data_IF_402349394392
#
_entry.id   IF_402349394392
#
_cell.length_a   1.000
_cell.length_b   1.000
_cell.length_c   1.000
_cell.angle_alpha   90.00
_cell.angle_beta   90.00
_cell.angle_gamma   90.00
#
_symmetry.space_group_name_H-M   'P 1'
#
loop_
_entity.id
_entity.type
_entity.pdbx_description
1 polymer ?
#
# COMPACT_ATOMS: atom_id res chain seq x y z
N UNK A 1 -23.97 -6.20 -5.75
CA UNK A 1 -23.84 -5.14 -5.94
C UNK A 1 -22.92 -4.37 -6.66
N UNK A 2 -23.11 -4.35 -7.89
CA UNK A 2 -21.81 -4.11 -8.71
C UNK A 2 -21.62 -2.55 -8.22
N UNK A 3 -20.30 -2.22 -8.09
CA UNK A 3 -20.06 -0.84 -7.77
C UNK A 3 -19.51 -0.63 -8.69
N UNK A 4 -19.78 0.21 -9.40
CA UNK A 4 -19.08 1.40 -10.39
C UNK A 4 -17.73 1.59 -9.97
N UNK A 5 -16.63 1.34 -10.40
CA UNK A 5 -15.20 1.91 -10.29
C UNK A 5 -14.86 3.06 -11.17
N UNK A 6 -15.33 4.07 -10.35
CA UNK A 6 -15.06 6.20 -11.36
C UNK A 6 -13.93 5.97 -11.64
N UNK A 7 -13.81 6.04 -12.96
CA UNK A 7 -12.63 6.15 -13.33
C UNK A 7 -12.10 8.00 -13.11
N UNK A 8 -11.56 7.84 -12.30
CA UNK A 8 -11.37 9.37 -12.60
C UNK A 8 -10.00 9.95 -13.23
N UNK A 9 -9.87 10.79 -13.86
CA UNK A 9 -9.04 11.27 -14.57
C UNK A 9 -8.13 12.29 -13.45
N UNK A 10 -6.81 11.07 -12.78
CA UNK A 10 -6.03 11.59 -11.74
C UNK A 10 -5.38 12.04 -12.68
N UNK A 11 -5.35 13.61 -12.61
CA UNK A 11 -4.04 14.03 -13.33
C UNK A 11 -2.82 13.42 -13.20
N UNK A 12 -2.22 13.23 -14.33
CA UNK A 12 -0.93 12.10 -14.49
C UNK A 12 0.01 12.42 -13.13
N UNK A 13 0.24 12.21 -12.60
CA UNK A 13 1.11 12.55 -11.52
C UNK A 13 2.66 12.64 -12.39
N UNK A 14 2.93 13.88 -13.84
CA UNK A 14 3.60 13.85 -14.75
C UNK A 14 4.76 13.82 -14.39
N UNK A 15 5.01 14.30 -13.13
CA UNK A 15 6.66 14.51 -12.73
C UNK A 15 7.22 12.76 -12.31
N UNK A 16 6.28 11.71 -11.98
CA UNK A 16 6.97 10.48 -11.93
C UNK A 16 7.43 10.06 -13.17
N UNK A 17 6.57 10.22 -14.65
CA UNK A 17 6.74 9.55 -15.52
C UNK A 17 7.97 9.89 -16.25
N UNK A 18 8.15 10.93 -16.51
CA UNK A 18 8.82 12.03 -16.70
C UNK A 18 10.63 12.20 -16.60
N UNK A 19 11.36 11.52 -15.17
CA UNK A 19 12.09 11.77 -14.67
C UNK A 19 12.91 10.02 -15.08
N UNK A 20 13.82 10.30 -15.94
CA UNK A 20 15.06 9.55 -16.01
C UNK A 20 15.59 9.07 -14.80
N UNK A 21 15.22 8.80 -13.88
CA UNK A 21 15.37 8.82 -12.49
C UNK A 21 14.02 8.24 -11.37
N UNK A 22 13.53 7.34 -11.64
CA UNK A 22 12.62 7.11 -11.02
C UNK A 22 13.76 6.74 -9.56
N UNK A 23 12.64 7.41 -8.38
CA UNK A 23 13.55 6.85 -7.02
C UNK A 23 13.33 5.46 -6.93
N UNK A 24 14.19 4.95 -6.39
CA UNK A 24 14.14 3.45 -5.63
C UNK A 24 13.02 3.52 -4.55
N UNK A 25 12.24 3.13 -4.31
CA UNK A 25 10.97 2.52 -3.54
C UNK A 25 10.91 1.12 -3.07
N UNK A 26 12.18 0.22 -3.36
CA UNK A 26 12.46 -0.72 -2.79
C UNK A 26 12.24 -0.98 -1.11
N UNK A 27 12.78 0.40 -0.53
CA UNK A 27 12.78 0.51 0.74
C UNK A 27 11.59 1.33 1.48
N UNK A 28 10.64 1.37 0.37
CA UNK A 28 9.60 2.23 0.72
C UNK A 28 8.30 1.32 1.88
N UNK A 29 7.89 1.82 2.45
CA UNK A 29 6.26 1.22 3.45
C UNK A 29 5.00 1.87 2.41
N UNK A 30 4.07 0.69 2.40
CA UNK A 30 2.45 1.04 1.98
C UNK A 30 2.11 1.72 3.16
N UNK A 31 1.57 2.82 3.11
CA UNK A 31 1.04 3.63 4.22
C UNK A 31 -0.59 2.20 4.83
N UNK A 32 -0.62 2.74 5.21
CA UNK A 32 -1.70 1.93 6.76
C UNK A 32 -3.17 2.47 7.03
N UNK A 33 -4.03 2.54 6.31
CA UNK A 33 -5.32 4.16 6.91
C UNK A 33 -6.55 2.86 7.47
N UNK A 34 -6.66 3.73 8.34
CA UNK A 34 -8.24 3.05 8.82
C UNK A 34 -9.20 3.60 7.89
N UNK A 35 -10.54 3.07 7.34
CA UNK A 35 -11.46 3.92 6.64
C UNK A 35 -12.92 3.53 7.67
N UNK A 36 -12.68 2.21 8.47
CA UNK A 36 -14.04 1.72 9.28
C UNK A 36 -13.16 1.98 10.81
N UNK A 37 -14.08 1.76 11.62
CA UNK A 37 -14.12 2.08 13.16
C UNK A 37 -13.36 1.18 14.00
N UNK A 38 -11.76 1.26 13.70
CA UNK A 38 -10.66 0.66 14.08
C UNK A 38 -9.67 1.56 14.43
N UNK A 39 -9.18 1.34 15.53
CA UNK A 39 -8.40 1.94 16.72
C UNK A 39 -6.95 2.08 16.00
N UNK A 40 -6.25 2.94 16.62
CA UNK A 40 -4.55 2.72 16.21
C UNK A 40 -3.72 1.38 16.84
N UNK A 41 -4.29 0.49 18.32
CA UNK A 41 -3.69 -0.54 18.16
C UNK A 41 -3.84 -1.53 17.02
N UNK A 42 -5.27 -1.71 16.53
CA UNK A 42 -5.66 -2.53 15.69
C UNK A 42 -4.41 -2.32 14.35
N UNK A 43 -4.37 -0.96 14.31
CA UNK A 43 -3.38 -0.93 12.85
C UNK A 43 -2.49 -1.23 13.24
N UNK A 44 -1.72 -1.19 14.71
CA UNK A 44 -0.08 -1.95 15.21
C UNK A 44 -0.22 -3.48 14.99
N UNK A 45 -1.21 -4.28 15.56
CA UNK A 45 -1.21 -5.86 15.38
C UNK A 45 -1.05 -5.99 13.86
N UNK A 46 -1.52 -5.32 12.95
CA UNK A 46 -1.95 -5.25 11.71
C UNK A 46 -0.31 -5.38 10.93
N UNK A 47 0.04 -3.81 11.10
CA UNK A 47 1.47 -3.73 10.56
C UNK A 47 2.61 -4.48 11.02
N UNK A 48 2.60 -4.89 12.96
CA UNK A 48 3.79 -6.00 12.94
C UNK A 48 3.41 -7.29 12.66
N UNK A 49 1.95 -7.55 12.24
CA UNK A 49 1.63 -9.08 11.74
C UNK A 49 2.29 -9.13 10.28
N UNK A 50 1.78 -7.60 9.28
CA UNK A 50 2.68 -8.17 8.01
C UNK A 50 4.09 -7.98 7.80
N UNK A 51 4.75 -7.05 8.61
CA UNK A 51 6.43 -6.78 8.67
C UNK A 51 6.95 -8.50 9.18
N UNK A 52 6.24 -8.98 10.41
CA UNK A 52 6.82 -10.49 10.58
C UNK A 52 6.79 -11.49 9.67
N UNK A 53 5.54 -11.39 8.56
CA UNK A 53 5.44 -12.19 7.05
C UNK A 53 6.71 -12.31 6.64
N UNK A 54 6.43 -10.68 6.21
CA UNK A 54 7.43 -10.40 5.05
C UNK A 54 8.74 -10.52 5.31
N UNK A 55 9.19 -10.48 6.60
CA UNK A 55 10.70 -10.75 6.80
C UNK A 55 10.99 -12.28 7.19
N UNK A 56 9.77 -13.10 6.86
CA UNK A 56 10.25 -14.47 7.56
C UNK A 56 10.10 -15.07 6.15
N UNK A 57 9.22 -14.39 4.92
CA UNK A 57 9.28 -15.13 3.70
C UNK A 57 10.60 -14.75 2.80
N UNK A 58 10.97 -13.31 3.05
CA UNK A 58 12.42 -13.53 2.21
C UNK A 58 13.69 -13.78 2.83
N UNK A 59 13.30 -14.47 3.72
CA UNK A 59 14.67 -15.00 4.63
C UNK A 59 15.35 -13.93 4.68
N UNK A 60 15.22 -12.98 5.08
CA UNK A 60 15.59 -11.68 5.43
C UNK A 60 16.29 -11.68 7.28
N UNK A 61 18.17 -11.51 7.52
CA UNK A 61 18.52 -11.56 9.07
C UNK A 61 17.60 -10.42 9.56
N UNK A 62 17.39 -9.69 10.46
CA UNK A 62 16.73 -8.60 11.13
C UNK A 62 17.32 -7.48 10.16
N UNK A 63 19.10 -7.32 10.29
CA UNK A 63 19.99 -6.38 9.74
C UNK A 63 19.24 -6.04 8.06
N UNK A 64 18.96 -6.72 7.53
CA UNK A 64 18.58 -6.88 5.96
C UNK A 64 17.36 -6.34 5.99
N UNK A 65 16.57 -6.39 6.78
CA UNK A 65 15.36 -6.05 7.00
C UNK A 65 14.64 -4.35 7.65
N UNK A 66 15.96 -4.63 8.49
CA UNK A 66 16.35 -2.90 8.86
C UNK A 66 16.51 -1.76 7.75
N UNK A 67 17.40 -2.70 7.32
CA UNK A 67 18.14 -1.90 5.43
C UNK A 67 17.29 -1.77 4.46
N UNK A 68 15.97 -2.74 4.54
CA UNK A 68 14.57 -2.49 3.59
C UNK A 68 13.78 -1.90 3.82
N UNK A 69 13.67 -1.28 5.21
CA UNK A 69 12.13 -0.85 6.08
C UNK A 69 11.10 -2.01 5.68
N UNK A 70 10.07 -1.55 6.80
CA UNK A 70 9.21 -2.23 7.08
C UNK A 70 8.01 -2.21 5.39
N UNK A 71 7.34 -3.18 5.46
CA UNK A 71 6.77 -3.46 4.17
C UNK A 71 5.53 -2.39 3.93
N UNK A 72 5.23 -2.52 5.46
CA UNK A 72 3.80 -1.30 5.81
C UNK A 72 3.68 -0.64 6.88
N UNK A 73 3.49 0.69 7.04
CA UNK A 73 3.71 1.14 8.12
C UNK A 73 2.13 2.33 8.51
N UNK A 74 2.12 2.99 9.72
CA UNK A 74 1.46 4.13 9.87
C UNK A 74 1.36 5.15 9.65
N UNK A 75 1.16 5.97 9.02
CA UNK A 75 1.15 7.65 8.98
C UNK A 75 1.04 7.85 10.37
N UNK A 76 0.76 9.49 10.24
CA UNK A 76 0.64 10.25 11.37
C UNK A 76 -0.87 11.03 11.54
N UNK A 77 -1.45 10.80 10.06
CA UNK A 77 -2.74 10.91 9.41
C UNK A 77 -3.42 9.67 8.99
N UNK A 78 -3.18 8.91 9.87
CA UNK A 78 -3.83 7.23 9.48
C UNK A 78 -5.36 7.10 9.79
N UNK A 79 -6.05 7.98 10.56
CA UNK A 79 -7.67 7.90 10.93
C UNK A 79 -8.27 8.91 9.88
N UNK A 80 -8.74 7.62 8.57
CA UNK A 80 -9.58 8.23 7.93
C UNK A 80 -11.42 8.01 8.28
N UNK A 81 -11.36 7.35 9.39
CA UNK A 81 -12.98 6.96 10.17
C UNK A 81 -13.67 8.10 8.89
N UNK A 82 -14.90 7.21 8.78
CA UNK A 82 -16.03 7.94 8.30
C UNK A 82 -16.05 8.63 7.00
N UNK A 83 -14.45 8.47 6.55
CA UNK A 83 -14.12 8.85 4.83
C UNK A 83 -14.57 7.59 3.69
N UNK A 84 -15.24 8.12 2.89
CA UNK A 84 -15.14 6.96 1.07
C UNK A 84 -13.67 6.49 0.93
N UNK A 85 -13.77 5.50 0.36
CA UNK A 85 -12.73 4.91 -0.83
C UNK A 85 -11.98 6.55 -1.40
N UNK A 86 -12.65 7.26 -1.92
CA UNK A 86 -12.76 8.07 -2.76
C UNK A 86 -11.89 9.23 -2.24
N UNK A 87 -12.29 9.71 -0.71
CA UNK A 87 -11.80 10.46 -0.17
C UNK A 87 -9.95 10.04 0.45
N UNK A 88 -10.15 8.50 0.85
CA UNK A 88 -8.98 8.17 1.06
C UNK A 88 -7.59 7.98 -0.04
N UNK A 89 -8.43 8.28 -1.01
CA UNK A 89 -7.57 7.99 -2.55
C UNK A 89 -7.48 9.37 -2.45
N UNK A 90 -7.92 10.55 -2.68
CA UNK A 90 -7.67 11.85 -2.41
C UNK A 90 -6.51 12.50 -1.47
N UNK A 91 -7.22 11.41 -0.17
CA UNK A 91 -5.52 11.86 0.55
C UNK A 91 -4.48 11.37 0.23
N UNK A 92 -4.43 10.29 0.23
CA UNK A 92 -2.52 9.85 0.02
C UNK A 92 -2.31 10.02 -1.67
N UNK A 93 -3.06 10.49 -2.66
CA UNK A 93 -2.41 10.96 -4.04
C UNK A 93 -2.22 12.63 -3.85
N UNK A 94 -3.02 13.39 -3.09
CA UNK A 94 -3.18 14.40 -3.17
C UNK A 94 -2.64 15.52 -1.80
N UNK A 95 -3.09 14.94 -0.84
CA UNK A 95 -2.41 15.30 0.69
C UNK A 95 -1.22 14.56 1.52
N UNK A 96 -1.15 13.65 0.95
CA UNK A 96 0.03 13.01 1.62
C UNK A 96 1.26 13.60 0.86
N UNK A 97 2.09 13.57 1.85
CA UNK A 97 3.41 13.93 1.88
C UNK A 97 4.38 12.99 0.98
N UNK A 98 4.73 12.95 -0.07
CA UNK A 98 5.73 11.76 -0.69
C UNK A 98 7.12 11.95 -0.36
N UNK A 99 7.40 13.71 0.37
CA UNK A 99 9.06 13.26 0.31
C UNK A 99 9.46 13.44 1.89
N UNK A 100 8.96 12.73 2.85
CA UNK A 100 9.19 11.48 3.71
C UNK A 100 10.26 11.02 3.62
N UNK A 101 11.19 10.78 4.18
CA UNK A 101 12.59 10.17 3.74
C UNK A 101 12.57 9.23 5.32
N UNK A 102 13.41 8.45 4.79
CA UNK A 102 14.16 7.34 5.72
C UNK A 102 15.67 7.97 6.15
N UNK A 103 16.36 7.75 7.16
CA UNK A 103 17.56 7.94 7.55
C UNK A 103 18.70 7.77 6.76
N UNK A 104 18.31 6.50 5.97
CA UNK A 104 19.23 6.51 4.67
C UNK A 104 18.90 7.41 3.27
N UNK A 105 18.13 8.54 3.45
CA UNK A 105 17.50 9.55 2.30
C UNK A 105 16.95 8.70 1.57
N UNK A 106 15.94 7.60 1.11
CA UNK A 106 15.17 7.08 0.65
C UNK A 106 13.74 7.62 0.42
N UNK A 107 12.99 7.39 -0.31
CA UNK A 107 11.47 7.80 -0.02
C UNK A 107 11.09 7.05 1.25
N UNK A 108 10.53 7.31 2.14
CA UNK A 108 9.52 6.46 2.98
C UNK A 108 8.37 5.61 2.45
N UNK A 109 7.65 6.34 1.86
CA UNK A 109 5.98 5.93 1.72
C UNK A 109 6.23 5.45 0.34
N UNK A 110 5.63 4.79 0.02
CA UNK A 110 5.22 4.10 -1.25
C UNK A 110 4.16 5.12 -2.13
N UNK A 111 4.38 5.29 -3.09
CA UNK A 111 3.99 6.88 -4.36
C UNK A 111 2.54 6.74 -4.81
N UNK A 112 2.37 4.75 -5.33
CA UNK A 112 1.00 4.56 -6.15
C UNK A 112 0.68 3.48 -5.18
N UNK A 113 -0.03 3.49 -4.53
CA UNK A 113 -0.66 2.59 -3.62
C UNK A 113 -0.61 2.83 -1.61
N UNK A 114 -1.72 1.85 -1.11
CA UNK A 114 -2.26 2.26 0.10
C UNK A 114 -2.85 1.02 1.12
N UNK A 115 -2.96 0.63 1.86
CA UNK A 115 -3.70 -0.56 2.42
C UNK A 115 -4.91 0.39 3.22
N UNK A 116 -5.92 -0.23 3.34
CA UNK A 116 -6.86 0.30 4.26
C UNK A 116 -7.69 -0.60 4.49
N UNK A 117 -7.91 -0.68 6.76
CA UNK A 117 -8.36 -1.39 7.28
C UNK A 117 -10.45 -0.87 7.31
N UNK A 118 -11.20 -1.56 6.95
CA UNK A 118 -11.86 -1.53 6.81
C UNK A 118 -13.52 -2.32 8.38
N UNK A 119 -12.52 -3.24 9.53
CA UNK A 119 -13.21 -3.85 10.17
C UNK A 119 -12.20 -4.13 10.63
N UNK A 120 -12.30 -4.47 12.25
CA UNK A 120 -11.76 -4.74 13.42
C UNK A 120 -11.20 -6.09 13.22
N UNK A 121 -11.96 -6.94 12.65
CA UNK A 121 -11.93 -8.13 11.99
C UNK A 121 -11.26 -8.70 10.52
N UNK A 122 -9.59 -8.25 10.78
CA UNK A 122 -9.24 -7.79 9.59
C UNK A 122 -8.53 -9.62 8.87
N UNK A 123 -8.63 -10.20 9.69
CA UNK A 123 -8.20 -11.21 10.08
C UNK A 123 -9.07 -12.15 9.16
N UNK A 124 -10.56 -11.96 9.08
CA UNK A 124 -11.59 -12.95 8.55
C UNK A 124 -12.28 -12.17 7.63
N UNK A 125 -11.53 -10.63 7.50
CA UNK A 125 -12.31 -9.78 6.04
C UNK A 125 -11.41 -9.79 5.46
N UNK A 126 -10.41 -9.71 5.67
CA UNK A 126 -9.15 -8.84 4.63
C UNK A 126 -8.48 -7.40 4.88
N UNK A 127 -7.86 -6.80 4.04
CA UNK A 127 -7.56 -5.77 3.77
C UNK A 127 -8.00 -5.28 2.43
N UNK A 128 -8.01 -4.17 2.46
CA UNK A 128 -8.27 -3.41 1.07
C UNK A 128 -7.00 -2.86 0.87
N UNK A 129 -6.26 -3.30 -0.46
CA UNK A 129 -4.95 -2.82 -1.28
C UNK A 129 -5.99 -1.82 -2.26
N UNK A 130 -5.66 -0.86 -2.60
CA UNK A 130 -5.82 0.34 -3.11
C UNK A 130 -4.36 0.99 -3.85
N UNK A 131 -4.11 0.79 -5.38
CA UNK A 131 -3.07 1.02 -6.26
C UNK A 131 -3.30 1.83 -7.55
N UNK A 132 -2.20 2.44 -8.18
CA UNK A 132 -2.39 2.96 -9.81
C UNK A 132 -1.97 1.58 -10.55
N UNK A 133 -2.81 1.20 -11.30
CA UNK A 133 -1.79 0.59 -12.43
C UNK A 133 -1.61 1.33 -13.89
N UNK A 134 -0.58 0.84 -14.37
CA UNK A 134 -0.49 1.69 -15.94
C UNK A 134 -1.29 0.45 -16.75
N UNK A 135 -2.24 1.25 -17.55
CA UNK A 135 -2.89 0.37 -18.66
C UNK A 135 -2.21 1.39 -20.04
N UNK A 136 -3.21 0.40 -20.72
CA UNK A 136 -3.12 1.35 -22.44
C UNK A 136 -3.38 2.99 -22.65
N UNK A 137 -2.61 3.66 -22.41
CA UNK A 137 -2.25 4.98 -22.29
C UNK A 137 -3.16 5.93 -21.37
N UNK A 138 -2.95 5.26 -20.16
CA UNK A 138 -3.69 6.08 -18.84
C UNK A 138 -3.05 4.96 -17.63
N UNK A 139 -3.00 5.92 -16.43
CA UNK A 139 -3.37 5.21 -15.11
C UNK A 139 -4.53 4.80 -14.32
N UNK A 140 -4.89 3.50 -14.45
CA UNK A 140 -6.18 3.71 -13.50
C UNK A 140 -5.72 3.13 -12.30
N UNK A 141 -7.21 3.86 -11.60
CA UNK A 141 -7.40 2.98 -9.58
C UNK A 141 -7.87 1.89 -9.71
N UNK A 142 -6.81 0.80 -8.70
CA UNK A 142 -7.48 -0.46 -8.38
C UNK A 142 -7.89 -0.55 -7.12
N UNK A 143 -8.61 -1.28 -6.75
CA UNK A 143 -8.80 -1.85 -5.63
C UNK A 143 -9.84 -3.07 -5.32
N UNK A 144 -8.59 -3.84 -4.32
CA UNK A 144 -9.20 -5.33 -3.93
C UNK A 144 -8.86 -5.96 -2.41
N UNK A 145 -9.83 -6.47 -2.39
CA UNK A 145 -9.93 -7.35 -0.72
C UNK A 145 -8.38 -8.24 -0.85
N UNK A 146 -7.49 -8.19 -0.04
CA UNK A 146 -6.39 -9.19 -0.15
C UNK A 146 -6.54 -9.93 1.15
N UNK A 147 -5.83 -11.18 1.16
CA UNK A 147 -5.99 -12.14 2.30
C UNK A 147 -4.79 -11.33 2.98
N UNK A 148 -4.54 -12.03 4.17
CA UNK A 148 -3.72 -11.68 4.95
C UNK A 148 -2.52 -12.22 5.43
N UNK A 149 -2.95 -13.45 4.99
CA UNK A 149 -1.84 -14.43 5.40
C UNK A 149 -0.29 -14.37 4.80
N UNK A 150 -0.52 -14.02 3.68
CA UNK A 150 0.65 -13.86 2.73
C UNK A 150 1.14 -12.34 2.58
N UNK A 151 1.04 -11.65 3.15
CA UNK A 151 0.75 -10.43 2.58
C UNK A 151 2.24 -9.25 2.30
N UNK A 152 2.60 -9.72 3.33
CA UNK A 152 4.13 -9.37 3.86
C UNK A 152 4.93 -9.44 2.19
N UNK A 153 4.90 -10.83 1.85
CA UNK A 153 5.93 -10.98 0.84
C UNK A 153 4.94 -10.00 -0.42
N UNK A 154 3.84 -10.16 -0.91
CA UNK A 154 3.19 -9.92 -1.67
C UNK A 154 3.53 -8.09 -1.90
N UNK A 155 3.30 -7.24 -0.88
CA UNK A 155 3.74 -5.89 -0.90
C UNK A 155 4.93 -5.46 -1.11
N UNK A 156 6.37 -6.31 -0.67
CA UNK A 156 7.83 -6.41 -0.82
C UNK A 156 7.98 -6.70 -2.48
N UNK A 157 7.19 -8.07 -2.80
CA UNK A 157 7.32 -8.10 -4.80
C UNK A 157 6.87 -7.07 -5.15
N UNK A 158 5.68 -6.11 -4.91
CA UNK A 158 5.09 -5.19 -5.22
C UNK A 158 5.69 -3.69 -5.44
N UNK A 159 6.68 -3.78 -4.02
CA UNK A 159 7.46 -2.19 -4.42
C UNK A 159 8.67 -2.63 -4.83
N UNK A 160 8.99 -3.48 -4.99
CA UNK A 160 10.45 -4.10 -5.64
C UNK A 160 10.23 -4.01 -7.54
N UNK A 161 8.63 -3.95 -8.09
CA UNK A 161 8.61 -4.26 -9.48
C UNK A 161 8.75 -6.08 -9.67
N UNK A 162 9.28 -6.76 -9.16
CA UNK A 162 9.09 -8.29 -9.40
C UNK A 162 7.71 -8.52 -10.16
N UNK A 163 8.25 -9.09 -11.32
CA UNK A 163 7.43 -9.99 -11.93
C UNK A 163 6.19 -10.90 -11.15
N UNK A 164 6.35 -10.90 -9.91
CA UNK A 164 5.30 -12.17 -8.86
C UNK A 164 3.96 -11.25 -9.14
N UNK A 165 4.19 -9.83 -8.94
CA UNK A 165 2.46 -9.81 -9.11
C UNK A 165 1.39 -9.26 -10.11
N UNK A 166 2.54 -10.01 -11.03
CA UNK A 166 1.75 -10.29 -12.76
C UNK A 166 0.80 -12.23 -11.90
N UNK A 167 1.71 -12.76 -11.06
CA UNK A 167 1.09 -13.82 -10.61
C UNK A 167 0.62 -13.92 -9.38
N UNK A 168 0.24 -13.04 -8.41
CA UNK A 168 -0.16 -12.40 -7.28
C UNK A 168 -1.73 -12.52 -7.76
N UNK A 169 -2.19 -12.57 -8.91
CA UNK A 169 -3.89 -12.28 -9.04
C UNK A 169 -4.71 -13.53 -7.84
N UNK A 170 -4.43 -14.03 -6.90
CA UNK A 170 -5.57 -14.76 -6.03
C UNK A 170 -6.42 -13.49 -5.63
N UNK A 171 -7.34 -13.16 -6.44
CA UNK A 171 -8.29 -12.19 -5.99
C UNK A 171 -9.33 -13.21 -5.39
N UNK A 172 -10.16 -12.97 -3.95
CA UNK A 172 -11.33 -12.96 -4.21
C UNK A 172 -12.47 -11.38 -4.65
N UNK A 173 -12.64 -12.31 -5.78
CA UNK A 173 -13.82 -10.59 -7.04
C UNK A 173 -15.29 -11.12 -5.75
N UNK A 174 -15.63 -9.62 -5.27
CA UNK A 174 -16.91 -10.00 -4.35
C UNK A 174 -18.12 -9.49 -5.37
#
# INVERSE_FOLDING_TARGET
>A
MSGDLSTFPIEPIQEFVDANSFPDFGSSSFPLFALGPVSYSVLKDISATINEQSRAELGFSPKEYDELGPAIDIPEKWDLNDKSLNDAVHHHFSLFNPYEKLPTGDPKWYPVGFVAVLKKDWRGKGLLLTYLQKEDGYLALKSCVVKTDELGGQLVSFRQGDAEFDYARGFIEA
#
